data_IF_310358832496
#
_entry.id   IF_310358832496
#
_cell.length_a   1.000
_cell.length_b   1.000
_cell.length_c   1.000
_cell.angle_alpha   90.00
_cell.angle_beta   90.00
_cell.angle_gamma   90.00
#
_symmetry.space_group_name_H-M   'P 1'
#
loop_
_entity.id
_entity.type
_entity.pdbx_description
1 polymer ?
#
# COMPACT_ATOMS: atom_id res chain seq x y z
N UNK A 1 -21.28 26.36 -12.28
CA UNK A 1 -20.24 26.53 -11.34
C UNK A 1 -18.55 26.36 -11.82
N UNK A 2 -18.12 27.18 -11.88
CA UNK A 2 -16.43 27.53 -12.29
C UNK A 2 -15.80 27.07 -10.70
N UNK A 3 -15.08 26.10 -10.30
CA UNK A 3 -13.99 26.28 -9.61
C UNK A 3 -12.83 26.70 -10.16
N UNK A 4 -12.86 27.84 -10.03
CA UNK A 4 -11.19 28.19 -10.22
C UNK A 4 -10.18 27.95 -9.44
N UNK A 5 -9.74 26.79 -9.29
CA UNK A 5 -8.58 26.43 -7.82
C UNK A 5 -7.85 26.74 -8.13
N UNK A 6 -7.10 27.82 -7.10
CA UNK A 6 -5.82 28.63 -7.39
C UNK A 6 -4.87 27.21 -7.68
N UNK A 7 -3.31 27.54 -8.49
CA UNK A 7 -2.77 27.12 -8.86
C UNK A 7 -2.00 26.29 -7.62
N UNK A 8 -2.08 26.74 -6.35
CA UNK A 8 -1.48 26.09 -5.18
C UNK A 8 -3.14 24.66 -4.47
N UNK A 9 -3.49 25.29 -4.82
CA UNK A 9 -5.25 24.16 -4.76
C UNK A 9 -4.97 22.92 -5.42
N UNK A 10 -4.81 22.99 -6.65
CA UNK A 10 -4.68 22.31 -7.73
C UNK A 10 -3.60 21.59 -7.66
N UNK A 11 -2.20 21.86 -7.42
CA UNK A 11 -1.14 21.11 -7.15
C UNK A 11 -1.37 20.15 -5.36
N UNK A 12 -2.04 20.32 -4.65
CA UNK A 12 -2.07 19.88 -3.49
C UNK A 12 -3.18 18.84 -3.69
N UNK A 13 -4.10 18.73 -5.02
CA UNK A 13 -5.34 17.96 -4.96
C UNK A 13 -4.32 16.94 -6.13
N UNK A 14 -3.46 16.64 -6.88
CA UNK A 14 -2.60 16.41 -8.09
C UNK A 14 -1.86 15.14 -7.01
N UNK A 15 -1.10 16.52 -5.79
CA UNK A 15 -0.28 15.49 -4.87
C UNK A 15 -1.16 14.47 -3.92
N UNK A 16 -2.18 14.69 -3.47
CA UNK A 16 -2.97 13.76 -2.51
C UNK A 16 -3.92 12.81 -4.00
N UNK A 17 -4.16 13.14 -4.93
CA UNK A 17 -4.40 11.95 -5.74
C UNK A 17 -2.93 10.65 -6.28
N UNK A 18 -2.26 11.63 -6.36
CA UNK A 18 -0.80 10.44 -6.61
C UNK A 18 -0.65 10.20 -5.32
N UNK A 19 -0.85 10.04 -4.26
CA UNK A 19 -0.23 9.40 -2.85
C UNK A 19 -1.23 8.37 -2.84
N UNK A 20 -2.74 9.00 -2.79
CA UNK A 20 -3.63 7.87 -2.88
C UNK A 20 -3.52 6.29 -3.77
N UNK A 21 -2.94 7.13 -4.99
CA UNK A 21 -2.45 6.00 -6.16
C UNK A 21 -1.88 5.01 -5.56
N UNK A 22 -0.76 5.91 -5.25
CA UNK A 22 1.11 4.86 -4.73
C UNK A 22 0.18 3.88 -3.42
N UNK A 23 -0.47 4.60 -2.52
CA UNK A 23 -1.00 3.14 -1.17
C UNK A 23 -1.72 2.41 -2.03
N UNK A 24 -2.46 2.67 -2.75
CA UNK A 24 -3.18 1.45 -3.66
C UNK A 24 -2.68 0.63 -4.16
N UNK A 25 -1.40 1.06 -4.80
CA UNK A 25 -0.50 0.27 -5.47
C UNK A 25 0.63 -0.33 -4.30
N UNK A 26 0.94 -0.07 -3.43
CA UNK A 26 1.66 -0.24 -2.30
C UNK A 26 0.63 -1.68 -1.67
N UNK A 27 -0.55 -1.49 -1.31
CA UNK A 27 -1.53 -2.36 -0.37
C UNK A 27 -1.57 -3.53 -1.67
N UNK A 28 -1.96 -3.19 -3.00
CA UNK A 28 -1.67 -4.50 -3.92
C UNK A 28 -0.38 -5.41 -4.02
N UNK A 29 0.66 -4.84 -4.04
CA UNK A 29 2.03 -5.73 -3.87
C UNK A 29 1.86 -6.64 -2.30
N UNK A 30 1.70 -6.48 -1.55
CA UNK A 30 1.54 -7.00 -0.28
C UNK A 30 0.38 -8.16 -0.22
N UNK A 31 -0.93 -8.01 -1.09
CA UNK A 31 -1.90 -8.91 -1.62
C UNK A 31 -1.22 -9.69 -2.16
N UNK A 32 -0.51 -9.57 -3.65
CA UNK A 32 0.15 -10.35 -4.27
C UNK A 32 0.83 -11.31 -3.77
N UNK A 33 2.44 -10.19 -2.69
CA UNK A 33 2.93 -10.92 -1.54
C UNK A 33 2.43 -12.51 -1.06
N UNK A 34 1.45 -11.94 -0.40
CA UNK A 34 0.55 -12.66 0.49
C UNK A 34 0.09 -14.04 -0.01
N UNK A 35 -0.07 -13.65 -1.17
CA UNK A 35 -0.60 -15.05 -2.21
C UNK A 35 0.47 -15.68 -2.81
N UNK A 36 1.61 -15.23 -3.25
CA UNK A 36 2.40 -15.93 -3.57
C UNK A 36 3.21 -17.23 -2.72
N UNK A 37 3.07 -16.23 -0.97
CA UNK A 37 3.85 -16.87 0.09
C UNK A 37 2.87 -17.69 0.72
N UNK A 38 1.68 -17.36 0.54
CA UNK A 38 0.25 -18.57 1.28
C UNK A 38 -1.16 -18.89 0.08
N UNK A 39 -0.97 -19.56 -0.83
CA UNK A 39 -2.05 -19.51 -2.07
C UNK A 39 -3.70 -19.70 -1.28
N UNK A 40 -3.31 -20.04 -0.07
CA UNK A 40 -4.61 -20.35 0.88
C UNK A 40 -5.21 -19.42 1.43
N UNK A 41 -4.03 -18.61 1.75
CA UNK A 41 -4.78 -17.27 2.49
C UNK A 41 -6.05 -16.46 2.58
N UNK A 42 -6.87 -15.99 3.14
CA UNK A 42 -8.29 -15.72 3.69
C UNK A 42 -7.88 -13.76 2.99
N UNK A 43 -7.84 -13.54 1.98
CA UNK A 43 -6.89 -12.05 1.64
C UNK A 43 -8.60 -11.31 2.30
N UNK A 44 -9.97 -11.82 2.50
CA UNK A 44 -10.94 -10.78 3.26
C UNK A 44 -10.64 -10.70 4.77
N UNK A 45 -9.62 -11.49 5.44
CA UNK A 45 -9.40 -11.10 6.78
C UNK A 45 -8.38 -9.98 7.21
N UNK A 46 -7.80 -10.05 5.88
CA UNK A 46 -6.50 -9.26 5.86
C UNK A 46 -6.58 -7.99 5.77
N UNK A 47 -6.11 -7.07 6.64
CA UNK A 47 -6.44 -5.18 6.29
C UNK A 47 -4.86 -4.61 6.19
N UNK A 48 -4.73 -3.88 4.94
CA UNK A 48 -3.94 -3.46 4.44
C UNK A 48 -3.95 -2.03 4.44
N UNK A 49 -3.56 -0.79 5.46
CA UNK A 49 -3.26 0.55 4.60
C UNK A 49 -2.06 0.93 4.59
N UNK A 50 -1.91 1.37 3.69
CA UNK A 50 -0.91 2.62 3.00
C UNK A 50 -0.91 4.15 3.16
N UNK A 51 -0.45 4.72 3.91
CA UNK A 51 -0.41 6.16 3.86
C UNK A 51 1.09 6.69 3.75
N UNK A 52 1.68 6.50 2.48
CA UNK A 52 2.63 7.15 2.13
C UNK A 52 3.08 8.56 2.61
N UNK A 53 1.81 9.73 2.86
CA UNK A 53 2.15 10.87 3.09
C UNK A 53 2.44 11.14 4.53
N UNK A 54 2.06 10.22 5.57
CA UNK A 54 2.60 9.61 6.77
C UNK A 54 3.41 9.08 6.99
N UNK A 55 4.18 8.34 6.23
CA UNK A 55 5.39 7.67 6.31
C UNK A 55 4.66 5.72 7.33
N UNK A 56 3.34 5.73 7.25
CA UNK A 56 2.55 4.97 7.96
C UNK A 56 2.55 3.48 6.92
N UNK A 57 2.09 2.37 7.17
CA UNK A 57 2.08 0.33 6.75
C UNK A 57 1.77 0.33 7.82
N UNK A 58 0.46 -0.37 7.92
CA UNK A 58 -0.23 -1.25 8.71
C UNK A 58 -0.95 -2.41 7.95
N UNK A 59 -0.60 -3.48 8.99
CA UNK A 59 -1.12 -5.06 8.12
C UNK A 59 -1.43 -5.35 9.31
N UNK A 60 -2.66 -6.30 9.43
CA UNK A 60 -3.51 -6.91 10.22
C UNK A 60 -4.30 -7.95 9.63
N UNK A 61 -4.03 -8.83 10.42
CA UNK A 61 -4.91 -10.42 10.24
C UNK A 61 -3.87 -11.56 9.91
N UNK A 62 -3.09 -11.60 10.23
CA UNK A 62 -1.96 -12.54 9.84
C UNK A 62 -0.81 -12.62 10.31
N UNK A 63 0.18 -13.78 10.66
CA UNK A 63 0.78 -13.80 10.88
C UNK A 63 2.38 -12.85 11.09
N UNK A 64 3.25 -12.09 11.87
CA UNK A 64 4.10 -11.46 11.71
C UNK A 64 5.03 -11.94 10.63
N UNK A 65 5.70 -13.05 10.78
CA UNK A 65 6.42 -14.00 10.04
C UNK A 65 6.37 -13.78 8.60
N UNK A 66 5.11 -14.14 7.93
CA UNK A 66 4.23 -14.00 6.92
C UNK A 66 4.40 -12.20 6.68
N UNK A 67 3.67 -11.60 7.46
CA UNK A 67 4.38 -10.30 6.89
C UNK A 67 6.03 -9.53 6.46
N UNK A 68 6.94 -10.26 7.41
CA UNK A 68 8.12 -10.10 7.02
C UNK A 68 9.02 -10.32 6.45
N UNK A 69 8.16 -11.88 5.75
CA UNK A 69 8.34 -12.48 4.63
C UNK A 69 7.78 -11.56 2.84
N UNK A 70 6.35 -11.26 2.95
CA UNK A 70 5.72 -10.15 2.15
C UNK A 70 6.93 -8.67 2.10
N UNK A 71 7.19 -8.35 3.19
CA UNK A 71 8.04 -6.80 2.70
C UNK A 71 9.05 -7.36 2.54
N UNK A 72 10.20 -8.64 2.45
CA UNK A 72 11.14 -8.78 1.97
C UNK A 72 10.72 -8.61 0.00
N UNK A 73 9.98 -9.58 -0.22
CA UNK A 73 9.73 -9.77 -1.33
C UNK A 73 9.00 -8.37 -2.28
N UNK A 74 8.31 -7.37 -1.72
CA UNK A 74 7.76 -6.32 -1.45
C UNK A 74 9.06 -5.28 -2.25
N UNK A 75 9.96 -5.46 -0.92
CA UNK A 75 11.34 -4.53 -1.17
C UNK A 75 12.13 -4.81 -2.19
N UNK A 76 11.81 -6.16 -3.09
CA UNK A 76 12.66 -6.66 -3.74
C UNK A 76 14.05 -7.24 -3.18
N UNK A 77 14.07 -7.63 -1.80
CA UNK A 77 14.86 -7.89 -1.20
C UNK A 77 15.20 -9.44 -1.27
N UNK A 78 15.23 -9.93 -2.83
CA UNK A 78 15.13 -11.60 -3.11
C UNK A 78 16.65 -11.61 -2.40
N UNK A 79 17.03 -12.13 -0.94
CA UNK A 79 18.27 -12.46 -0.19
C UNK A 79 19.48 -13.05 -1.20
N UNK A 80 20.14 -11.97 -1.58
CA UNK A 80 21.68 -12.02 -2.35
C UNK A 80 22.60 -11.56 -0.73
#
# INVERSE_FOLDING_TARGET
>A
MNSDLSPEELARQLEDEANKVQDRQIEQQFRDAFLQLEPSIDLSKVTIVSNIANDNLLIDGVDDDLIDQAVAIVRGDDGE
#
